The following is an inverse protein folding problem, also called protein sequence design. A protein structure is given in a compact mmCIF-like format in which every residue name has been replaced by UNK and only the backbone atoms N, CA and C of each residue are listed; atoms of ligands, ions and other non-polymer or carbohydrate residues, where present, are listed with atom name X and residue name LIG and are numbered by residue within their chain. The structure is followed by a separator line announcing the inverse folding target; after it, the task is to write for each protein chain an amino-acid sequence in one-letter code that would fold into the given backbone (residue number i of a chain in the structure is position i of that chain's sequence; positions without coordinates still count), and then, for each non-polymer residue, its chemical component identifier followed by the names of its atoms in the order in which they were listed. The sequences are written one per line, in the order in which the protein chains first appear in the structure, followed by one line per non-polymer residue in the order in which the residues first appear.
data_IF_370686328015
#
_entry.id   IF_370686328015
#
_cell.length_a   1.000
_cell.length_b   1.000
_cell.length_c   1.000
_cell.angle_alpha   90.00
_cell.angle_beta   90.00
_cell.angle_gamma   90.00
#
_symmetry.space_group_name_H-M   'P 1'
#
loop_
_entity.id
_entity.type
_entity.pdbx_description
1 polymer ?
#
# COMPACT_ATOMS: atom_id res chain seq x y z
N UNK A 1 -25.59 0.69 3.69
CA UNK A 1 -24.09 1.08 2.51
C UNK A 1 -23.63 -0.49 2.20
N UNK A 2 -22.78 -0.70 1.37
CA UNK A 2 -22.52 -1.98 1.28
C UNK A 2 -20.99 -2.02 0.98
N UNK A 3 -19.84 -2.91 1.18
CA UNK A 3 -18.69 -2.51 0.78
C UNK A 3 -18.12 -3.09 -0.40
N UNK A 4 -17.37 -1.54 -0.83
CA UNK A 4 -17.27 -1.48 -2.09
C UNK A 4 -15.99 -1.95 -3.16
N UNK A 5 -16.35 -3.18 -4.05
CA UNK A 5 -15.50 -3.67 -5.00
C UNK A 5 -14.94 -2.73 -5.86
N UNK A 6 -13.66 -2.33 -6.80
CA UNK A 6 -13.17 -1.53 -7.80
C UNK A 6 -12.94 -2.74 -8.77
N UNK A 7 -12.97 -1.85 -10.18
CA UNK A 7 -12.01 -2.61 -11.81
C UNK A 7 -10.83 -2.02 -10.84
N UNK A 8 -9.80 -3.22 -11.99
CA UNK A 8 -8.27 -3.01 -11.60
C UNK A 8 -7.80 -2.44 -12.69
N UNK A 9 -7.38 -1.48 -12.38
CA UNK A 9 -6.60 -0.28 -12.98
C UNK A 9 -5.42 -0.80 -13.59
N UNK A 10 -5.47 -1.54 -14.64
CA UNK A 10 -3.47 -1.79 -14.50
C UNK A 10 -2.60 -1.38 -15.08
N UNK A 11 -1.15 -1.01 -15.37
CA UNK A 11 -0.35 -0.23 -15.90
C UNK A 11 0.76 -1.15 -16.51
N UNK A 12 0.73 -0.90 -17.98
CA UNK A 12 2.10 -1.60 -18.45
C UNK A 12 3.52 -0.76 -17.84
N UNK A 13 4.87 -1.71 -17.53
CA UNK A 13 5.59 -1.40 -16.78
C UNK A 13 7.46 -1.61 -17.24
N UNK A 14 8.18 -1.34 -17.62
CA UNK A 14 9.38 -1.91 -18.38
C UNK A 14 9.64 -2.97 -17.36
N UNK A 15 9.53 -3.36 -16.32
CA UNK A 15 9.58 -3.99 -15.28
C UNK A 15 8.52 -5.01 -14.64
N UNK A 16 7.38 -4.92 -15.23
CA UNK A 16 6.65 -5.35 -14.53
C UNK A 16 6.46 -6.88 -15.72
N UNK A 17 5.35 -7.55 -15.63
CA UNK A 17 5.09 -9.16 -15.99
C UNK A 17 3.62 -9.79 -16.01
N UNK A 18 3.79 -11.26 -15.79
CA UNK A 18 2.23 -11.73 -15.90
C UNK A 18 1.84 -12.17 -14.22
N UNK A 19 2.97 -12.34 -13.45
CA UNK A 19 2.95 -12.74 -11.97
C UNK A 19 1.59 -12.70 -11.12
N UNK A 20 0.63 -11.29 -11.81
CA UNK A 20 -0.53 -11.40 -11.13
C UNK A 20 -1.73 -12.91 -11.68
N UNK A 21 -0.99 -12.82 -12.76
CA UNK A 21 -2.38 -14.52 -13.34
C UNK A 21 -2.51 -15.06 -12.20
N UNK A 22 -1.59 -15.69 -11.38
CA UNK A 22 -1.58 -16.32 -10.46
C UNK A 22 -2.92 -16.13 -9.51
N UNK A 23 -3.78 -15.19 -9.56
CA UNK A 23 -4.84 -14.92 -8.81
C UNK A 23 -5.41 -14.33 -10.06
N UNK A 24 -5.31 -13.27 -10.64
CA UNK A 24 -6.12 -12.42 -11.62
C UNK A 24 -6.97 -13.27 -12.82
N UNK A 25 -7.90 -13.23 -12.92
CA UNK A 25 -8.14 -13.48 -14.65
C UNK A 25 -8.22 -12.54 -15.77
N UNK A 26 -8.63 -11.57 -14.98
CA UNK A 26 -8.83 -9.86 -16.20
C UNK A 26 -7.47 -9.12 -16.36
N UNK A 27 -5.77 -9.70 -15.89
CA UNK A 27 -5.41 -9.48 -16.27
C UNK A 27 -4.73 -9.06 -18.14
N UNK A 28 -4.70 -7.49 -18.70
CA UNK A 28 -5.00 -7.24 -20.18
C UNK A 28 -3.61 -7.67 -20.59
N UNK A 29 -2.80 -7.98 -21.74
CA UNK A 29 -2.32 -8.37 -22.54
C UNK A 29 -1.09 -7.13 -21.94
N UNK A 30 0.19 -8.03 -21.96
CA UNK A 30 1.54 -7.26 -22.07
C UNK A 30 2.11 -7.06 -20.51
N UNK A 31 3.24 -6.36 -20.28
CA UNK A 31 4.11 -6.63 -18.88
C UNK A 31 3.40 -5.57 -17.88
N UNK A 32 2.48 -6.25 -16.81
CA UNK A 32 1.81 -5.26 -16.25
C UNK A 32 2.36 -5.01 -14.95
N UNK A 33 2.98 -3.91 -14.31
CA UNK A 33 4.23 -4.06 -13.57
C UNK A 33 3.24 -3.38 -11.78
N UNK A 34 1.95 -2.42 -12.29
CA UNK A 34 0.81 -2.28 -11.06
C UNK A 34 -0.36 -2.34 -11.98
N UNK A 35 -1.11 -3.06 -10.24
CA UNK A 35 -2.71 -2.75 -10.37
C UNK A 35 -2.74 -1.65 -9.40
N UNK A 36 -3.52 -0.53 -9.51
CA UNK A 36 -4.09 0.11 -8.49
C UNK A 36 -5.59 -0.02 -8.29
N UNK A 37 -5.94 -0.75 -7.38
CA UNK A 37 -6.76 -1.60 -6.63
C UNK A 37 -8.41 -0.48 -5.81
N UNK A 38 -7.38 0.48 -4.91
CA UNK A 38 -7.96 1.72 -4.53
C UNK A 38 -7.58 2.68 -4.46
N UNK A 39 -7.98 3.37 -5.61
CA UNK A 39 -7.08 5.40 -6.09
C UNK A 39 -8.42 5.85 -6.13
N UNK A 40 -7.88 7.04 -5.74
CA UNK A 40 -8.94 8.43 -6.36
C UNK A 40 -7.83 9.30 -6.08
N UNK A 41 -6.96 9.65 -7.19
CA UNK A 41 -5.92 10.86 -7.43
C UNK A 41 -6.63 10.97 -8.31
N UNK A 42 -5.92 12.64 -8.74
CA UNK A 42 -5.91 13.11 -10.07
C UNK A 42 -6.10 12.59 -11.64
N UNK A 43 -4.98 11.13 -11.53
CA UNK A 43 -4.15 10.83 -13.02
C UNK A 43 -5.39 9.68 -12.75
N UNK A 44 -5.49 9.15 -11.78
CA UNK A 44 -7.03 8.01 -12.32
C UNK A 44 -7.44 7.34 -10.63
N UNK A 45 -8.68 7.36 -11.17
CA UNK A 45 -9.78 7.36 -10.18
C UNK A 45 -10.43 5.93 -10.07
N UNK A 46 -10.64 4.89 -9.10
CA UNK A 46 -11.34 3.76 -9.24
C UNK A 46 -13.07 3.99 -9.10
N UNK A 47 -13.37 2.69 -10.21
CA UNK A 47 -15.02 2.93 -11.01
C UNK A 47 -15.34 1.49 -9.66
N UNK A 48 -16.63 2.04 -9.05
CA UNK A 48 -17.22 0.70 -8.37
C UNK A 48 -17.41 -0.66 -9.21
N UNK A 49 -17.69 -1.72 -8.83
CA UNK A 49 -17.63 -2.95 -9.53
C UNK A 49 -18.44 -3.49 -9.33
N UNK A 50 -19.09 -3.76 -8.20
CA UNK A 50 -20.24 -3.97 -7.61
C UNK A 50 -21.26 -3.15 -7.14
N UNK A 51 -22.43 -3.73 -6.95
CA UNK A 51 -23.75 -3.30 -6.04
C UNK A 51 -24.19 -2.47 -6.91
N UNK A 52 -25.09 -1.71 -6.24
CA UNK A 52 -26.05 -0.52 -6.91
C UNK A 52 -25.52 0.93 -7.15
N UNK A 53 -23.83 0.85 -6.84
CA UNK A 53 -23.00 1.87 -7.57
C UNK A 53 -22.09 1.44 -8.53
N UNK A 54 -22.14 0.12 -9.05
CA UNK A 54 -21.76 -0.05 -10.25
C UNK A 54 -21.49 1.01 -10.75
N UNK A 55 -20.38 0.96 -11.88
CA UNK A 55 -19.86 1.87 -12.76
C UNK A 55 -19.83 3.39 -12.11
N UNK A 56 -19.73 3.74 -11.11
CA UNK A 56 -19.10 5.37 -10.67
C UNK A 56 -18.08 5.16 -10.57
N UNK A 57 -17.53 6.22 -10.47
CA UNK A 57 -16.13 6.85 -9.85
C UNK A 57 -16.06 6.79 -8.49
N UNK A 58 -14.85 6.59 -7.93
CA UNK A 58 -14.74 6.75 -6.16
C UNK A 58 -15.08 8.18 -6.04
N UNK A 59 -14.35 9.08 -6.58
CA UNK A 59 -14.47 10.72 -6.28
C UNK A 59 -16.27 11.07 -6.23
N UNK A 60 -16.63 11.15 -7.87
CA UNK A 60 -17.99 10.98 -7.68
C UNK A 60 -18.96 10.33 -6.42
N UNK A 61 -18.42 9.58 -5.75
CA UNK A 61 -19.35 8.59 -5.15
C UNK A 61 -19.27 9.34 -3.76
N UNK A 62 -18.43 9.95 -3.37
CA UNK A 62 -17.48 10.15 -2.41
C UNK A 62 -18.17 11.80 -2.03
N UNK A 63 -18.71 12.46 -3.57
CA UNK A 63 -18.76 14.11 -3.60
C UNK A 63 -20.54 13.73 -2.96
N UNK A 64 -21.14 12.79 -3.67
CA UNK A 64 -22.63 12.40 -3.60
C UNK A 64 -23.14 11.98 -2.19
N UNK A 65 -22.03 11.19 -1.66
CA UNK A 65 -22.78 10.48 -0.05
C UNK A 65 -21.78 10.95 1.03
N UNK A 66 -20.22 11.83 0.56
CA UNK A 66 -19.67 12.27 2.07
C UNK A 66 -19.06 11.14 2.89
N UNK A 67 -19.55 11.70 4.15
CA UNK A 67 -19.32 10.99 5.47
C UNK A 67 -19.57 9.58 5.30
N UNK A 68 -21.01 8.98 4.62
CA UNK A 68 -21.35 8.02 4.39
C UNK A 68 -19.75 6.89 4.09
N UNK A 69 -19.20 7.30 3.24
CA UNK A 69 -18.32 6.56 2.50
C UNK A 69 -16.96 7.09 3.15
N UNK A 70 -16.45 8.06 3.33
CA UNK A 70 -15.28 8.40 4.10
C UNK A 70 -15.02 8.79 5.72
N UNK A 71 -16.53 9.00 6.20
CA UNK A 71 -16.39 9.22 7.38
C UNK A 71 -16.15 10.87 7.70
N UNK A 72 -16.44 11.30 9.18
CA UNK A 72 -16.40 12.89 9.68
C UNK A 72 -15.38 13.31 9.94
N UNK A 73 -14.08 12.47 9.61
CA UNK A 73 -12.42 12.68 9.90
C UNK A 73 -11.69 12.87 8.94
N UNK A 74 -12.00 12.14 8.01
CA UNK A 74 -11.03 12.25 6.70
C UNK A 74 -11.75 12.98 5.55
N UNK A 75 -10.93 13.83 4.88
CA UNK A 75 -10.54 14.91 3.55
C UNK A 75 -11.68 14.08 2.56
N UNK A 76 -13.02 14.70 2.04
CA UNK A 76 -13.97 14.31 1.51
C UNK A 76 -13.03 14.91 -0.20
N UNK A 77 -12.70 15.88 -0.37
CA UNK A 77 -11.85 16.03 -1.49
C UNK A 77 -10.42 15.49 -1.85
N UNK A 78 -9.65 15.38 -1.01
CA UNK A 78 -8.59 14.73 -0.43
C UNK A 78 -8.28 13.35 -0.13
N UNK A 79 -8.65 12.40 -0.72
CA UNK A 79 -8.58 11.07 -0.79
C UNK A 79 -7.16 10.67 -0.30
N UNK A 80 -6.61 9.82 1.23
CA UNK A 80 -5.62 10.12 1.43
C UNK A 80 -5.06 9.23 1.04
N UNK A 81 -5.47 7.58 0.71
CA UNK A 81 -4.55 6.71 0.55
C UNK A 81 -4.92 6.30 -0.69
N UNK A 82 -3.81 5.26 -1.39
CA UNK A 82 -3.39 4.84 -2.72
C UNK A 82 -2.98 3.34 -2.52
N UNK A 83 -3.71 2.44 -2.88
CA UNK A 83 -3.55 0.86 -2.66
C UNK A 83 -3.49 0.28 -4.00
N UNK A 84 -1.82 -0.23 -4.23
CA UNK A 84 -1.80 -0.80 -5.29
C UNK A 84 -1.26 -2.06 -4.79
N UNK A 85 -1.47 -2.89 -6.21
CA UNK A 85 -0.28 -4.17 -6.12
C UNK A 85 0.89 -3.90 -7.06
N UNK A 86 1.71 -4.41 -6.76
CA UNK A 86 3.38 -4.05 -7.60
C UNK A 86 3.54 -5.25 -8.26
N UNK A 87 4.19 -5.82 -9.00
CA UNK A 87 4.54 -7.10 -10.07
C UNK A 87 5.51 -6.89 -10.55
N UNK A 88 6.53 -7.64 -10.38
CA UNK A 88 8.16 -6.73 -10.63
C UNK A 88 8.43 -8.37 -10.88
N UNK A 89 9.37 -8.08 -12.69
CA UNK A 89 9.94 -9.59 -13.28
C UNK A 89 11.53 -8.65 -13.43
N UNK A 90 11.88 -8.06 -13.63
CA UNK A 90 13.30 -7.39 -13.01
C UNK A 90 12.90 -6.14 -12.18
N UNK A 91 14.66 -5.54 -12.15
CA UNK A 91 14.49 -4.23 -11.24
C UNK A 91 13.89 -3.22 -11.47
N UNK A 92 12.42 -2.88 -10.50
CA UNK A 92 12.10 -1.61 -10.06
C UNK A 92 13.34 -0.04 -10.20
N UNK A 93 12.73 0.56 -10.88
CA UNK A 93 13.91 2.00 -10.55
C UNK A 93 14.31 2.21 -8.67
N UNK A 94 15.75 2.81 -9.23
CA UNK A 94 15.64 3.48 -7.68
C UNK A 94 15.78 4.77 -8.03
N UNK A 95 14.78 5.04 -6.89
CA UNK A 95 13.64 5.81 -6.69
C UNK A 95 13.60 6.63 -4.89
N UNK A 96 13.25 8.06 -4.97
CA UNK A 96 12.62 8.29 -3.32
C UNK A 96 11.59 9.40 -3.53
N UNK A 97 11.15 9.71 -2.32
CA UNK A 97 9.80 10.32 -2.54
C UNK A 97 9.53 11.25 -2.19
N UNK A 98 8.82 12.48 -1.75
CA UNK A 98 8.82 13.39 -0.94
C UNK A 98 8.46 13.39 0.24
N UNK A 99 8.52 14.01 0.96
CA UNK A 99 7.35 14.62 2.37
C UNK A 99 6.34 15.52 1.87
N UNK A 100 5.54 15.40 2.69
CA UNK A 100 4.24 16.48 2.31
C UNK A 100 4.58 17.82 1.76
N UNK A 101 5.70 18.39 3.06
CA UNK A 101 6.20 19.47 2.48
C UNK A 101 6.57 20.23 1.61
N UNK A 102 7.68 18.95 0.92
CA UNK A 102 8.23 19.03 0.13
C UNK A 102 7.53 19.46 -1.28
N UNK A 103 6.22 17.83 -1.42
CA UNK A 103 5.28 17.82 -2.42
C UNK A 103 4.57 18.66 -2.65
N UNK A 104 3.87 19.74 -1.33
CA UNK A 104 2.78 20.57 -1.54
C UNK A 104 3.40 21.75 -2.07
N UNK A 105 4.91 21.94 -2.13
CA UNK A 105 5.40 23.42 -2.43
C UNK A 105 5.45 23.20 -4.01
N UNK A 106 6.20 21.93 -4.41
CA UNK A 106 6.75 21.72 -5.70
C UNK A 106 5.56 21.37 -6.29
N UNK A 107 5.22 20.32 -6.04
CA UNK A 107 4.21 19.21 -6.77
C UNK A 107 3.02 19.36 -6.96
N UNK A 108 2.47 20.30 -5.92
CA UNK A 108 1.13 20.47 -5.68
C UNK A 108 0.57 19.27 -5.43
N UNK A 109 0.97 18.37 -4.15
CA UNK A 109 1.02 16.94 -4.46
C UNK A 109 0.90 16.57 -2.82
N UNK A 110 0.33 15.35 -1.93
CA UNK A 110 0.37 14.96 -0.73
C UNK A 110 2.61 14.14 -0.92
N UNK A 111 3.09 14.23 -0.18
CA UNK A 111 3.95 13.49 0.67
C UNK A 111 3.59 12.53 0.00
N UNK A 112 4.65 10.94 -0.03
CA UNK A 112 4.74 9.76 -0.16
C UNK A 112 5.58 8.65 0.59
N UNK A 113 4.82 8.60 1.92
CA UNK A 113 4.99 7.34 2.89
C UNK A 113 4.47 6.55 2.00
N UNK A 114 5.02 5.04 2.15
CA UNK A 114 4.03 4.04 1.82
C UNK A 114 4.93 2.71 2.77
N UNK A 115 3.84 1.31 2.81
CA UNK A 115 4.40 0.54 3.51
C UNK A 115 4.16 -0.97 2.42
N UNK A 116 5.19 -1.79 2.26
CA UNK A 116 4.82 -2.87 1.66
C UNK A 116 5.19 -4.30 2.02
N UNK A 117 4.01 -5.19 1.90
CA UNK A 117 3.63 -6.29 2.34
C UNK A 117 3.95 -7.30 0.70
N UNK A 118 4.89 -8.00 1.47
CA UNK A 118 5.55 -9.12 0.14
C UNK A 118 4.40 -10.31 0.02
N UNK A 119 3.17 -10.38 -0.94
CA UNK A 119 1.93 -10.79 -1.11
C UNK A 119 2.93 -12.13 -1.74
N UNK A 120 3.94 -12.34 -2.03
CA UNK A 120 4.51 -13.15 -3.01
C UNK A 120 6.25 -13.17 -3.15
N UNK A 121 6.71 -13.57 -3.29
CA UNK A 121 8.67 -13.66 -3.73
C UNK A 121 8.94 -15.22 -3.84
N UNK A 122 10.01 -14.83 -5.16
CA UNK A 122 10.60 -15.52 -5.33
C UNK A 122 12.21 -16.07 -4.68
N UNK A 123 13.22 -16.95 -4.65
CA UNK A 123 13.73 -17.06 -3.61
C UNK A 123 15.00 -16.42 -3.70
N UNK A 124 15.48 -15.61 -4.89
CA UNK A 124 16.45 -14.35 -4.74
C UNK A 124 15.93 -13.52 -4.36
N UNK A 125 14.38 -12.72 -4.36
CA UNK A 125 13.85 -11.38 -4.43
C UNK A 125 14.12 -10.93 -3.25
N UNK A 126 14.28 -9.64 -3.38
CA UNK A 126 15.02 -8.81 -2.76
C UNK A 126 14.10 -7.50 -2.61
N UNK A 127 14.31 -6.69 -1.38
CA UNK A 127 13.93 -5.28 -1.17
C UNK A 127 15.19 -4.50 -1.21
N UNK A 128 15.44 -3.31 -2.13
CA UNK A 128 16.50 -2.54 -1.81
C UNK A 128 16.29 -1.07 -1.37
N UNK A 129 16.54 -0.57 0.35
CA UNK A 129 15.90 -0.27 0.79
C UNK A 129 16.69 0.21 1.66
N UNK A 130 17.13 2.37 1.75
CA UNK A 130 18.02 2.85 2.13
C UNK A 130 19.29 2.76 1.95
N UNK A 131 20.23 3.41 2.44
CA UNK A 131 22.32 3.44 2.02
C UNK A 131 22.55 1.87 2.80
N UNK A 132 23.65 1.54 2.97
CA UNK A 132 24.61 1.14 3.81
C UNK A 132 26.10 1.46 3.80
N UNK A 133 27.08 1.41 4.88
CA UNK A 133 27.62 1.84 4.94
C UNK A 133 27.69 3.67 5.34
N UNK A 134 29.08 4.19 5.52
CA UNK A 134 29.04 5.48 5.24
C UNK A 134 28.55 6.70 4.17
N UNK A 135 27.59 6.07 3.51
CA UNK A 135 27.18 7.15 1.84
C UNK A 135 27.19 8.51 2.25
N UNK A 136 27.24 9.77 2.32
CA UNK A 136 27.20 10.81 2.13
C UNK A 136 26.14 10.80 0.91
N UNK A 137 25.80 12.61 0.62
CA UNK A 137 25.08 12.77 -0.71
C UNK A 137 26.50 13.05 -1.83
N UNK A 138 27.59 13.46 -1.53
CA UNK A 138 28.62 13.66 -2.26
C UNK A 138 28.89 12.19 -2.79
N UNK A 139 29.15 11.26 -2.16
CA UNK A 139 29.30 9.93 -2.42
C UNK A 139 28.10 9.11 -3.74
N UNK A 140 26.86 9.67 -2.86
CA UNK A 140 25.85 9.30 -3.51
C UNK A 140 25.50 9.63 -4.89
N UNK A 141 25.95 11.14 -5.07
CA UNK A 141 25.83 11.96 -6.70
C UNK A 141 26.94 11.34 -7.67
N UNK A 142 28.10 11.07 -7.12
CA UNK A 142 29.43 10.42 -7.65
C UNK A 142 28.73 8.84 -8.55
N UNK A 143 28.62 8.23 -7.26
CA UNK A 143 27.74 6.98 -7.34
C UNK A 143 26.53 6.75 -8.97
N UNK A 144 26.06 7.94 -8.88
CA UNK A 144 25.16 7.79 -9.90
C UNK A 144 25.32 8.40 -11.15
N UNK A 145 26.22 8.94 -11.27
CA UNK A 145 27.26 9.56 -12.43
C UNK A 145 28.26 7.98 -12.97
N UNK A 146 28.88 7.29 -12.30
CA UNK A 146 29.80 6.11 -12.25
C UNK A 146 29.23 5.01 -12.32
N UNK A 147 27.81 4.92 -12.26
CA UNK A 147 27.08 3.72 -12.36
C UNK A 147 27.12 3.07 -11.20
N UNK A 148 27.51 3.42 -9.64
CA UNK A 148 28.19 2.31 -8.83
C UNK A 148 27.42 2.59 -7.56
N UNK A 149 25.95 3.10 -8.07
CA UNK A 149 24.93 3.37 -6.53
C UNK A 149 24.56 1.92 -6.28
N UNK A 150 24.62 0.90 -6.44
CA UNK A 150 24.05 -0.07 -6.03
C UNK A 150 24.99 -0.85 -4.98
N UNK A 151 26.64 -0.16 -5.00
CA UNK A 151 27.31 -0.27 -3.53
C UNK A 151 27.16 0.19 -2.69
N UNK A 152 25.94 1.15 -2.80
CA UNK A 152 25.97 1.89 -1.43
C UNK A 152 24.54 1.40 -1.17
N UNK A 153 23.66 0.90 -1.81
CA UNK A 153 22.60 0.30 -1.58
C UNK A 153 22.54 -0.81 -0.48
N UNK A 154 21.20 -0.65 0.73
CA UNK A 154 21.16 -1.73 1.10
C UNK A 154 19.82 -3.15 0.39
N UNK A 155 20.47 -4.18 0.32
CA UNK A 155 19.94 -5.33 -0.35
C UNK A 155 19.25 -6.20 1.35
N UNK A 156 18.27 -6.55 1.18
CA UNK A 156 17.28 -7.19 2.06
C UNK A 156 16.52 -8.70 1.37
N UNK A 157 17.13 -9.71 1.10
CA UNK A 157 15.79 -10.74 1.27
C UNK A 157 14.94 -10.78 1.62
N UNK A 158 13.90 -11.16 1.01
CA UNK A 158 12.52 -11.23 1.61
C UNK A 158 11.91 -12.36 1.51
N UNK A 159 10.79 -12.50 1.49
CA UNK A 159 9.75 -13.36 1.65
C UNK A 159 8.23 -13.19 2.03
N UNK A 160 7.52 -14.25 1.62
CA UNK A 160 6.34 -13.62 1.86
C UNK A 160 5.59 -14.10 3.16
N UNK A 161 5.07 -12.65 3.52
CA UNK A 161 4.28 -12.10 4.51
C UNK A 161 5.34 -10.52 5.38
N UNK A 162 6.75 -10.64 4.69
CA UNK A 162 7.52 -9.73 4.80
C UNK A 162 6.70 -8.14 5.45
N UNK A 163 7.37 -7.58 6.22
CA UNK A 163 6.30 -6.24 5.83
C UNK A 163 7.76 -5.11 5.95
N UNK A 164 7.87 -4.03 5.07
CA UNK A 164 8.85 -2.80 5.66
C UNK A 164 7.78 -1.46 5.35
N UNK A 165 8.01 -0.59 6.02
CA UNK A 165 7.95 0.90 6.16
C UNK A 165 9.13 1.37 4.97
N UNK A 166 8.74 2.03 4.01
CA UNK A 166 9.22 3.02 3.35
C UNK A 166 8.91 4.51 3.38
N UNK A 167 9.67 5.59 4.40
CA UNK A 167 9.46 6.76 4.80
C UNK A 167 10.14 7.42 3.60
N UNK A 168 9.27 9.12 3.43
CA UNK A 168 9.47 9.46 2.38
C UNK A 168 10.72 9.68 2.64
N UNK A 169 11.97 10.25 1.95
CA UNK A 169 13.08 10.90 1.60
C UNK A 169 14.33 9.36 1.55
N UNK A 170 13.13 8.06 1.64
CA UNK A 170 14.55 6.65 1.41
C UNK A 170 14.32 6.31 0.41
N UNK A 171 15.67 6.52 -0.19
CA UNK A 171 16.14 5.26 -1.57
C UNK A 171 15.77 4.39 -0.92
N UNK A 172 15.22 3.93 -2.25
CA UNK A 172 14.69 2.73 -2.43
C UNK A 172 14.45 1.78 -3.89
N UNK A 173 14.38 0.53 -3.82
CA UNK A 173 13.49 -0.21 -4.59
C UNK A 173 13.46 -1.48 -4.68
N UNK A 174 13.30 -2.57 -5.49
CA UNK A 174 12.85 -3.95 -5.36
C UNK A 174 13.45 -4.57 -6.13
N UNK A 175 14.01 -5.80 -6.50
CA UNK A 175 14.31 -7.04 -7.58
C UNK A 175 13.11 -7.06 -8.37
N UNK A 176 13.85 -8.41 -9.46
CA UNK A 176 12.14 -8.91 -10.35
C UNK A 176 12.09 -10.24 -8.96
N UNK A 177 11.08 -10.82 -9.28
CA UNK A 177 10.40 -11.91 -8.56
C UNK A 177 9.48 -11.47 -6.90
N UNK A 178 8.82 -10.29 -7.41
CA UNK A 178 8.06 -9.47 -6.02
C UNK A 178 6.56 -9.49 -6.75
N UNK A 179 5.93 -9.67 -5.66
CA UNK A 179 4.60 -9.13 -5.92
C UNK A 179 3.97 -9.10 -4.41
N UNK A 180 3.82 -6.75 -4.15
CA UNK A 180 4.16 -6.42 -3.00
C UNK A 180 2.73 -5.59 -2.91
N UNK A 181 1.79 -6.17 -2.26
CA UNK A 181 0.94 -5.33 -1.77
C UNK A 181 1.11 -3.67 -1.32
N UNK A 182 1.91 -2.78 -1.68
CA UNK A 182 1.59 -1.01 -1.55
C UNK A 182 0.55 -0.35 -1.14
N UNK A 183 0.57 -0.34 0.37
CA UNK A 183 -0.31 0.86 1.06
C UNK A 183 0.62 2.51 1.01
N UNK A 184 -0.20 3.31 0.53
CA UNK A 184 0.44 4.44 0.28
C UNK A 184 -0.03 5.89 0.57
N UNK A 185 0.54 7.07 1.26
CA UNK A 185 -0.52 8.45 0.74
C UNK A 185 -0.84 8.38 -0.78
N UNK A 186 -1.96 8.85 -0.73
CA UNK A 186 -2.69 9.18 -2.53
C UNK A 186 -1.33 10.33 -3.06
N UNK A 187 -0.35 9.88 -3.22
CA UNK A 187 0.30 10.62 -4.53
C UNK A 187 1.11 9.59 -5.55
N UNK A 188 0.93 9.85 -6.61
CA UNK A 188 2.33 9.11 -7.75
C UNK A 188 3.56 9.66 -7.85
N UNK A 189 4.29 11.18 -7.00
CA UNK A 189 5.27 11.58 -6.89
C UNK A 189 6.66 10.61 -7.05
N UNK A 190 6.99 10.84 -7.82
CA UNK A 190 8.73 9.27 -7.72
C UNK A 190 9.94 10.55 -8.14
N UNK A 191 10.76 10.45 -7.44
CA UNK A 191 11.89 10.57 -7.77
C UNK A 191 12.83 9.22 -8.52
N UNK A 192 12.91 9.40 -9.30
CA UNK A 192 13.50 8.05 -10.50
C UNK A 192 15.47 8.82 -10.41
N UNK A 193 16.82 8.03 -9.54
CA UNK A 193 17.92 8.23 -9.33
C UNK A 193 18.56 7.64 -10.90
N UNK A 194 18.02 6.06 -10.70
CA UNK A 194 19.01 5.11 -11.81
C UNK A 194 17.53 4.09 -12.22
N UNK A 195 17.33 3.82 -13.24
CA UNK A 195 16.74 2.86 -14.19
C UNK A 195 17.27 2.09 -15.20
N UNK A 196 18.49 1.39 -14.67
CA UNK A 196 19.37 -0.01 -15.34
C UNK A 196 19.37 0.48 -16.65
N UNK A 197 19.70 1.97 -17.24
CA UNK A 197 20.05 2.19 -18.58
C UNK A 197 18.41 2.49 -19.76
N UNK A 198 17.22 1.95 -18.74
CA UNK A 198 16.06 1.69 -20.38
C UNK A 198 15.81 3.22 -20.31
N UNK A 199 16.95 4.13 -20.41
CA UNK A 199 16.10 5.61 -20.98
C UNK A 199 15.40 6.01 -20.46
N UNK A 200 14.33 6.01 -19.22
CA UNK A 200 13.36 6.57 -18.57
C UNK A 200 13.83 7.85 -18.04
N UNK A 201 12.67 8.94 -17.43
CA UNK A 201 13.62 10.31 -17.19
C UNK A 201 14.05 10.00 -15.48
N UNK A 202 15.05 10.86 -15.35
CA UNK A 202 15.89 10.76 -14.20
C UNK A 202 15.52 12.12 -13.74
N UNK A 203 15.55 12.50 -12.28
CA UNK A 203 14.90 13.52 -11.23
C UNK A 203 15.58 13.65 -10.36
N UNK A 204 17.23 13.80 -10.86
CA UNK A 204 18.20 13.84 -9.68
C UNK A 204 18.59 15.19 -8.93
N UNK A 205 18.19 16.38 -9.57
CA UNK A 205 17.83 17.29 -8.70
C UNK A 205 16.88 17.23 -7.61
N UNK A 206 16.01 17.00 -7.81
CA UNK A 206 14.60 17.04 -6.55
C UNK A 206 15.05 15.81 -6.13
N UNK A 207 15.65 14.31 -6.48
CA UNK A 207 15.92 13.63 -5.57
C UNK A 207 17.01 13.44 -4.36
N UNK A 208 17.79 14.37 -5.09
CA UNK A 208 19.03 14.76 -3.80
C UNK A 208 18.36 16.09 -2.79
N UNK A 209 17.41 16.89 -3.30
CA UNK A 209 16.43 17.76 -2.15
C UNK A 209 15.69 17.22 -1.06
N UNK A 210 15.48 15.73 -1.60
CA UNK A 210 14.58 15.10 -0.83
C UNK A 210 14.99 13.91 0.08
N UNK A 211 16.38 13.15 -0.57
CA UNK A 211 16.42 11.84 0.05
C UNK A 211 17.41 12.47 1.31
N UNK A 212 16.74 11.25 2.35
CA UNK A 212 17.81 11.60 3.76
C UNK A 212 18.31 9.94 3.95
N UNK A 213 19.36 10.07 3.55
CA UNK A 213 20.39 8.71 3.63
C UNK A 213 20.87 8.21 5.32
N UNK A 214 20.44 9.06 6.12
CA UNK A 214 20.36 8.49 6.99
C UNK A 214 19.10 7.65 7.76
N UNK A 215 17.92 7.54 6.55
CA UNK A 215 17.44 6.50 7.04
C UNK A 215 17.13 5.12 6.78
N UNK A 216 17.28 4.58 7.57
CA UNK A 216 17.57 3.03 7.95
C UNK A 216 15.60 1.76 7.37
N UNK A 217 15.70 1.28 6.55
CA UNK A 217 14.64 0.71 6.70
C UNK A 217 14.57 -0.84 7.83
N UNK A 218 13.27 -0.81 7.99
CA UNK A 218 12.75 -1.41 9.70
C UNK A 218 11.33 -2.71 8.99
N UNK A 219 12.12 -3.88 9.05
CA UNK A 219 10.91 -4.89 9.00
C UNK A 219 10.19 -4.39 9.97
N UNK A 220 8.88 -4.88 10.04
CA UNK A 220 7.94 -4.68 10.95
C UNK A 220 7.46 -5.92 11.34
N UNK A 221 7.84 -6.19 12.70
CA UNK A 221 7.00 -7.58 13.29
C UNK A 221 5.67 -7.36 14.36
N UNK A 222 5.20 -6.21 14.19
CA UNK A 222 3.72 -5.65 14.87
C UNK A 222 3.97 -6.26 16.35
N UNK A 223 3.01 -5.94 16.55
CA UNK A 223 2.19 -6.54 18.38
C UNK A 223 1.06 -7.60 17.77
N UNK A 224 1.27 -8.88 17.77
CA UNK A 224 0.28 -9.99 17.63
C UNK A 224 -0.69 -10.23 18.95
N UNK A 225 -2.04 -10.21 18.55
CA UNK A 225 -3.15 -10.61 19.73
C UNK A 225 -4.13 -11.89 18.63
N UNK A 226 -4.23 -12.73 19.61
CA UNK A 226 -4.61 -13.86 19.31
C UNK A 226 -6.34 -14.00 19.97
N UNK A 227 -6.98 -14.52 19.31
CA UNK A 227 -8.74 -14.77 19.44
C UNK A 227 -8.72 -16.18 19.02
N UNK A 228 -10.45 -16.51 19.37
CA UNK A 228 -10.89 -17.27 18.84
C UNK A 228 -11.06 -17.01 17.65
N UNK A 229 -10.95 -17.98 16.64
CA UNK A 229 -11.21 -18.03 15.16
C UNK A 229 -9.85 -17.15 14.38
N UNK A 230 -9.16 -15.90 14.87
CA UNK A 230 -8.48 -15.27 14.30
C UNK A 230 -7.24 -14.56 14.94
N UNK A 231 -6.34 -14.43 14.19
CA UNK A 231 -5.21 -13.55 15.28
C UNK A 231 -5.20 -12.10 14.75
N UNK A 232 -4.77 -11.07 14.83
CA UNK A 232 -4.83 -9.84 14.76
C UNK A 232 -3.22 -9.00 14.88
N UNK A 233 -2.80 -8.57 14.21
CA UNK A 233 -1.19 -7.67 14.34
C UNK A 233 -1.26 -6.16 13.94
N UNK A 234 -1.11 -5.75 14.86
CA UNK A 234 -0.40 -4.35 14.53
C UNK A 234 0.61 -4.54 14.16
N UNK A 235 0.69 -4.38 12.60
CA UNK A 235 1.75 -3.82 11.92
C UNK A 235 2.62 -2.60 11.59
N UNK A 236 1.75 -0.99 11.51
CA UNK A 236 2.48 -0.12 11.50
C UNK A 236 1.11 1.05 12.17
N UNK A 237 1.94 1.74 12.82
CA UNK A 237 1.15 2.90 13.41
C UNK A 237 1.44 4.01 12.90
N UNK A 238 1.25 4.76 12.18
CA UNK A 238 1.74 5.90 11.40
C UNK A 238 0.49 6.75 11.31
N UNK A 239 1.42 8.49 11.25
CA UNK A 239 0.12 9.39 11.14
C UNK A 239 -0.32 9.55 9.52
N UNK A 240 -0.30 9.07 8.81
CA UNK A 240 -0.70 8.90 7.17
C UNK A 240 -1.60 7.82 6.97
N UNK A 241 -1.16 6.75 7.43
CA UNK A 241 -1.94 5.36 7.55
C UNK A 241 -1.45 4.59 8.83
N UNK A 242 -2.25 3.16 8.66
CA UNK A 242 -2.06 2.32 10.04
C UNK A 242 -2.57 1.18 9.45
N UNK A 243 -1.68 -0.11 9.90
CA UNK A 243 -1.81 -1.89 8.82
C UNK A 243 -1.84 -2.52 10.27
N UNK A 244 -3.02 -3.27 10.22
CA UNK A 244 -3.48 -4.26 10.46
C UNK A 244 -3.12 -5.56 9.78
N UNK A 245 -3.19 -6.87 10.39
CA UNK A 245 -2.81 -8.07 9.74
C UNK A 245 -3.76 -8.71 10.57
N UNK A 246 -4.94 -9.71 9.14
CA UNK A 246 -5.83 -10.71 10.47
C UNK A 246 -5.40 -11.69 9.47
N UNK A 247 -5.55 -12.61 10.37
CA UNK A 247 -5.33 -14.07 9.44
C UNK A 247 -6.16 -15.08 10.38
N UNK A 248 -7.50 -15.28 9.69
CA UNK A 248 -8.76 -15.60 9.78
C UNK A 248 -8.92 -17.18 9.58
N UNK A 249 -9.04 -18.45 10.27
CA UNK A 249 -9.00 -19.15 9.96
C UNK A 249 -10.96 -19.76 10.41
N UNK A 250 -11.09 -19.02 10.84
CA UNK A 250 -13.22 -19.56 10.36
C UNK A 250 -13.71 -18.01 10.63
N UNK A 251 -14.16 -16.89 11.47
CA UNK A 251 -14.51 -15.81 11.42
C UNK A 251 -13.82 -14.71 12.45
N UNK A 252 -14.52 -13.70 12.13
CA UNK A 252 -14.43 -12.46 13.22
C UNK A 252 -15.46 -11.23 13.26
N UNK A 253 -16.08 -10.42 13.76
CA UNK A 253 -16.92 -9.85 13.46
C UNK A 253 -15.90 -8.55 14.20
N UNK A 254 -16.17 -7.17 13.35
CA UNK A 254 -16.00 -5.84 13.25
C UNK A 254 -16.84 -5.19 12.99
N UNK A 255 -16.54 -3.82 13.31
CA UNK A 255 -17.71 -2.49 12.96
C UNK A 255 -17.10 -1.30 12.35
N UNK A 256 -17.79 -0.91 11.29
CA UNK A 256 -17.14 0.25 10.84
C UNK A 256 -16.68 1.61 11.46
N UNK A 257 -16.18 2.46 11.05
CA UNK A 257 -16.25 3.66 12.01
C UNK A 257 -16.84 4.77 11.34
N UNK A 258 -17.51 5.87 11.98
CA UNK A 258 -18.33 6.77 11.49
C UNK A 258 -17.44 7.93 11.28
N UNK A 259 -16.25 8.01 12.22
CA UNK A 259 -14.78 8.73 11.71
C UNK A 259 -14.26 8.84 10.39
N UNK A 260 -14.02 7.51 10.01
CA UNK A 260 -12.96 6.96 8.95
C UNK A 260 -13.80 5.90 8.15
N UNK A 261 -13.11 5.50 7.17
CA UNK A 261 -13.16 4.05 5.83
C UNK A 261 -12.11 3.24 6.60
N UNK A 262 -12.24 2.17 6.46
CA UNK A 262 -11.19 1.19 6.00
C UNK A 262 -11.39 0.33 4.54
N UNK A 263 -9.68 0.03 4.36
CA UNK A 263 -9.75 -0.64 3.08
C UNK A 263 -9.32 -2.30 3.46
N UNK A 264 -9.56 -3.35 3.54
CA UNK A 264 -9.14 -4.14 3.48
C UNK A 264 -8.24 -5.02 1.86
N UNK A 265 -7.45 -5.54 1.85
CA UNK A 265 -6.59 -6.21 1.02
C UNK A 265 -6.45 -7.38 0.85
N UNK A 266 -6.57 -8.06 0.60
CA UNK A 266 -6.70 -10.14 0.75
C UNK A 266 -5.28 -10.26 0.21
N UNK A 267 -4.26 -10.91 0.96
CA UNK A 267 -2.66 -11.13 0.96
C UNK A 267 -2.69 -12.65 0.51
N UNK A 268 -3.95 -13.13 1.12
CA UNK A 268 -3.95 -15.15 1.18
C UNK A 268 -5.15 -15.71 1.55
N UNK A 269 -5.54 -17.05 0.46
CA UNK A 269 -6.73 -17.16 0.97
C UNK A 269 -7.54 -16.40 0.12
N UNK A 270 -9.09 -17.22 0.99
CA UNK A 270 -10.33 -16.34 0.05
C UNK A 270 -11.41 -16.72 1.23
N UNK A 271 -12.53 -15.65 1.31
CA UNK A 271 -13.72 -15.55 2.53
C UNK A 271 -14.46 -14.44 1.74
N UNK A 272 -15.23 -14.27 2.81
CA UNK A 272 -16.64 -13.52 2.23
C UNK A 272 -16.98 -11.93 3.85
N UNK A 273 -17.33 -11.04 3.38
CA UNK A 273 -18.28 -10.25 4.38
C UNK A 273 -19.37 -10.17 4.16
N UNK A 274 -19.94 -10.54 5.31
CA UNK A 274 -21.44 -10.57 5.57
C UNK A 274 -21.69 -9.02 6.28
N UNK A 275 -22.40 -8.66 6.09
CA UNK A 275 -23.88 -7.25 6.57
C UNK A 275 -24.64 -7.17 6.90
N UNK A 276 -25.47 -6.59 7.18
CA UNK A 276 -26.85 -6.01 7.46
C UNK A 276 -27.73 -6.94 6.13
N UNK A 277 -27.61 -6.10 5.19
CA UNK A 277 -27.85 -6.38 3.89
C UNK A 277 -27.50 -7.05 2.84
N UNK A 278 -26.54 -8.02 3.40
CA UNK A 278 -25.81 -8.53 1.78
C UNK A 278 -24.56 -9.14 2.03
N UNK A 279 -24.01 -10.24 1.57
CA UNK A 279 -22.59 -10.32 1.19
C UNK A 279 -21.95 -10.18 0.07
N UNK A 280 -20.20 -9.91 0.66
CA UNK A 280 -19.54 -9.90 -0.48
C UNK A 280 -17.95 -10.63 -0.76
N UNK A 281 -18.05 -11.41 -1.71
CA UNK A 281 -16.55 -12.28 -1.61
C UNK A 281 -15.48 -11.43 -1.67
N UNK A 282 -14.24 -12.13 -1.35
CA UNK A 282 -12.95 -11.14 -1.31
C UNK A 282 -11.99 -12.72 -1.55
N UNK A 283 -11.28 -12.47 -1.90
CA UNK A 283 -10.12 -13.35 -2.89
C UNK A 283 -8.86 -13.10 -3.03
N UNK A 284 -7.48 -13.71 -2.71
CA UNK A 284 -6.48 -13.39 -3.13
C UNK A 284 -5.90 -12.28 -4.10
N UNK A 285 -5.23 -11.31 -3.47
CA UNK A 285 -5.23 -9.91 -4.82
C UNK A 285 -6.03 -9.06 -5.09
N UNK A 286 -7.11 -9.03 -4.28
CA UNK A 286 -8.75 -8.29 -4.02
C UNK A 286 -8.65 -7.17 -3.31
N UNK A 287 -8.88 -6.20 -3.53
CA UNK A 287 -8.97 -4.88 -2.18
C UNK A 287 -11.26 -4.35 -2.02
N UNK A 288 -10.94 -4.16 -0.72
CA UNK A 288 -12.48 -4.03 -0.68
C UNK A 288 -12.57 -2.71 0.02
N UNK A 289 -13.25 -1.59 -0.34
CA UNK A 289 -13.32 -0.24 0.79
C UNK A 289 -14.80 -0.60 1.62
N UNK A 290 -14.76 -0.63 3.03
CA UNK A 290 -15.71 -0.47 3.79
C UNK A 290 -15.91 0.89 4.28
N UNK A 291 -17.20 1.12 3.30
CA UNK A 291 -17.70 2.51 4.01
C UNK A 291 -17.60 2.71 5.46
N UNK A 292 -17.53 4.34 6.01
CA UNK A 292 -17.30 4.78 7.33
C UNK A 292 -18.52 4.05 7.94
N UNK A 293 -20.12 4.55 7.22
CA UNK A 293 -21.36 4.01 7.52
C UNK A 293 -21.91 2.62 7.47
N UNK A 294 -21.08 1.48 7.19
CA UNK A 294 -21.25 0.52 6.84
C UNK A 294 -22.08 -0.41 8.28
N UNK A 295 -22.04 0.06 9.30
CA UNK A 295 -22.44 -1.05 11.04
C UNK A 295 -21.46 -2.11 10.73
N UNK A 296 -22.05 -3.08 11.49
CA UNK A 296 -21.40 -4.17 12.09
C UNK A 296 -21.14 -4.93 10.67
N UNK A 297 -20.24 -5.67 10.56
CA UNK A 297 -20.29 -7.02 9.72
C UNK A 297 -19.55 -8.09 9.99
N UNK A 298 -19.32 -9.43 9.21
CA UNK A 298 -18.61 -10.58 9.45
C UNK A 298 -17.34 -11.22 8.51
N UNK A 299 -16.39 -11.30 9.22
CA UNK A 299 -15.65 -11.77 8.11
C UNK A 299 -15.59 -13.29 8.51
N UNK A 300 -15.70 -14.15 7.56
CA UNK A 300 -15.63 -15.23 7.52
C UNK A 300 -15.33 -16.37 6.14
N UNK A 301 -14.09 -16.97 6.76
CA UNK A 301 -13.39 -18.06 5.42
C UNK A 301 -12.29 -18.23 6.45
N UNK A 302 -10.98 -18.88 5.55
CA UNK A 302 -9.71 -19.12 5.89
C UNK A 302 -8.83 -17.92 5.06
N UNK A 303 -8.71 -16.80 5.23
CA UNK A 303 -8.13 -15.83 4.61
C UNK A 303 -7.14 -14.94 5.51
N UNK A 304 -6.72 -14.79 4.86
CA UNK A 304 -5.28 -13.04 5.40
C UNK A 304 -6.08 -12.18 4.70
N UNK A 305 -5.79 -10.96 5.78
CA UNK A 305 -6.54 -9.71 5.37
C UNK A 305 -5.27 -8.53 5.73
N UNK A 306 -5.49 -7.13 5.13
CA UNK A 306 -4.48 -6.20 5.69
C UNK A 306 -5.20 -4.92 5.35
N UNK A 307 -5.86 -4.69 6.66
CA UNK A 307 -6.41 -3.48 6.97
C UNK A 307 -5.96 -2.52 6.76
N UNK A 308 -5.81 -1.19 5.78
CA UNK A 308 -5.17 0.08 6.18
C UNK A 308 -6.53 1.38 6.23
N UNK A 309 -6.28 1.69 6.61
CA UNK A 309 -7.19 3.26 7.33
C UNK A 309 -6.06 4.36 7.75
N UNK A 310 -6.55 5.61 8.08
CA UNK A 310 -6.13 6.86 8.56
C UNK A 310 -6.49 6.79 10.14
N UNK A 311 -5.23 6.75 10.84
CA UNK A 311 -5.60 6.17 12.40
C UNK A 311 -5.85 7.43 12.99
N UNK A 312 -6.60 7.43 14.07
CA UNK A 312 -6.59 8.24 14.94
C UNK A 312 -5.40 7.59 16.40
N UNK A 313 -4.15 8.20 16.14
CA UNK A 313 -3.11 7.69 16.79
C UNK A 313 -3.31 7.50 17.88
N UNK A 314 -4.05 8.32 18.98
CA UNK A 314 -3.92 8.50 20.83
C UNK A 314 -5.07 7.04 20.61
N UNK A 315 -5.97 7.05 19.98
CA UNK A 315 -7.20 6.22 19.92
C UNK A 315 -6.73 4.79 20.32
N UNK A 316 -6.56 4.73 19.11
CA UNK A 316 -4.92 3.44 18.61
C UNK A 316 -4.33 2.71 19.70
N UNK A 317 -3.55 3.76 20.12
CA UNK A 317 -2.46 3.07 21.12
C UNK A 317 -2.92 2.71 22.13
N UNK A 318 -4.42 3.64 22.45
CA UNK A 318 -5.27 3.14 23.83
C UNK A 318 -5.66 1.75 23.77
N UNK A 319 -6.46 1.73 22.23
CA UNK A 319 -6.88 0.28 22.12
C UNK A 319 -5.72 -0.90 22.93
N UNK A 320 -5.25 -0.92 21.29
CA UNK A 320 -3.62 -1.27 21.75
C UNK A 320 -2.98 -1.92 22.96
N UNK A 321 -2.83 -0.90 23.99
CA UNK A 321 -2.25 -1.30 25.31
C UNK A 321 -3.03 -1.38 26.77
N UNK A 322 -4.73 -1.34 26.26
CA UNK A 322 -5.63 -2.06 27.02
C UNK A 322 -5.63 -3.74 27.00
N UNK A 323 -5.04 -3.89 25.72
CA UNK A 323 -5.28 -5.35 24.95
C UNK A 323 -4.22 -6.28 25.63
N UNK A 324 -3.21 -5.47 26.37
CA UNK A 324 -1.81 -5.70 26.67
C UNK A 324 -1.15 -5.73 28.20
N UNK A 325 -1.94 -4.83 28.32
CA UNK A 325 -1.72 -4.32 29.98
C UNK A 325 -2.48 -5.79 31.12
N UNK A 326 -1.72 -6.65 31.76
CA UNK A 326 -2.33 -7.37 32.75
C UNK A 326 -2.10 -6.66 33.56
#
# INVERSE_FOLDING_TARGET
MYPLKFEHLYYKKVWGGRSLEKFRNDLPEGNIGESWDVACHKDETSIVSNGKFKGKRLDDLIKEKRNEIVGTKIDKFWFPLLVKLLNTTSELSVQVHPNDNYARNVENDMGKTEVWYVVDAEEEAALIVGTKGNCTKELFKEAIKSSELERYMNKIPVKKGDVYLIKSGMIHTMTGGLIIAEIQQNSDTTYRVYDYNRGRELHIKKALDVIDLNIKAKKSNGIKLTYEGYEKTHLCLGKDFSLELYDVCNEFTEKSDNERFYIFTCVDGNGEIVYDNGTEKISLGESILIPASLGKYIIKGKIKLIKSYVPDIKKVKNEILNEIIY
#
